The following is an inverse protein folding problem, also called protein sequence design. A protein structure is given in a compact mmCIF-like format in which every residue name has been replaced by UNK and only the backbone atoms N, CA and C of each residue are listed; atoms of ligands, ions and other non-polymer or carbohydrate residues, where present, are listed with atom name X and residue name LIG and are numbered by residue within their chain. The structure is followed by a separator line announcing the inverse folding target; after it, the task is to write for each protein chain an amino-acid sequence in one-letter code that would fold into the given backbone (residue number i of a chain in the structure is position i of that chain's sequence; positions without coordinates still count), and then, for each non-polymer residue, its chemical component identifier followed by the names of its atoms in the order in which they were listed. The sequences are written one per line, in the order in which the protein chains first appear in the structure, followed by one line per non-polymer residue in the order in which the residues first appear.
data_IF_153818834281
#
_entry.id   IF_153818834281
#
_cell.length_a   1.000
_cell.length_b   1.000
_cell.length_c   1.000
_cell.angle_alpha   90.00
_cell.angle_beta   90.00
_cell.angle_gamma   90.00
#
_symmetry.space_group_name_H-M   'P 1'
#
loop_
_entity.id
_entity.type
_entity.pdbx_description
1 polymer ?
#
# COMPACT_ATOMS: atom_id res chain seq x y z
N UNK A 1 -45.33 -3.15 -9.81
CA UNK A 1 -44.17 -2.50 -9.32
C UNK A 1 -43.14 -3.12 -8.81
N UNK A 2 -41.78 -2.68 -9.19
CA UNK A 2 -40.50 -2.74 -8.73
C UNK A 2 -39.59 -3.96 -8.82
N UNK A 3 -39.21 -4.05 -10.02
CA UNK A 3 -37.68 -4.94 -9.65
C UNK A 3 -36.58 -4.27 -9.45
N UNK A 4 -35.79 -4.70 -9.69
CA UNK A 4 -34.90 -4.60 -8.10
C UNK A 4 -33.66 -3.26 -8.45
N UNK A 5 -32.55 -2.73 -6.92
CA UNK A 5 -32.21 -1.56 -7.34
C UNK A 5 -30.79 -2.07 -7.87
N UNK A 6 -30.35 -1.84 -8.94
CA UNK A 6 -28.78 -1.85 -9.31
C UNK A 6 -27.95 -1.42 -8.63
N UNK A 7 -26.94 -2.39 -7.89
CA UNK A 7 -25.76 -1.66 -7.57
C UNK A 7 -24.81 -1.12 -8.42
N UNK A 8 -24.61 0.05 -8.08
CA UNK A 8 -23.30 0.62 -8.94
C UNK A 8 -22.26 0.36 -8.77
N UNK A 9 -21.46 -0.08 -9.82
CA UNK A 9 -20.43 -0.98 -9.29
C UNK A 9 -19.21 0.13 -10.03
N UNK A 10 -17.84 0.48 -9.23
CA UNK A 10 -16.92 1.58 -9.51
C UNK A 10 -16.93 1.44 -11.44
N UNK A 11 -16.60 2.24 -12.01
CA UNK A 11 -16.37 1.88 -13.72
C UNK A 11 -14.80 1.65 -13.98
N UNK A 12 -15.14 0.66 -14.70
CA UNK A 12 -14.33 -0.39 -15.36
C UNK A 12 -13.39 0.65 -16.06
N UNK A 13 -12.36 1.06 -15.55
CA UNK A 13 -11.14 1.67 -16.29
C UNK A 13 -10.35 1.05 -17.46
N UNK A 14 -11.14 1.02 -18.63
CA UNK A 14 -10.51 -0.08 -19.41
C UNK A 14 -9.85 0.90 -20.42
N UNK A 15 -8.35 0.30 -20.79
CA UNK A 15 -7.36 1.36 -21.70
C UNK A 15 -8.04 0.68 -23.51
N UNK A 16 -8.03 1.84 -24.14
CA UNK A 16 -8.13 2.29 -25.51
C UNK A 16 -9.41 0.84 -26.34
N UNK A 17 -10.41 1.24 -26.97
CA UNK A 17 -10.63 1.76 -28.30
C UNK A 17 -11.66 2.21 -28.73
N UNK A 18 -11.80 2.86 -29.58
CA UNK A 18 -12.94 3.64 -30.19
C UNK A 18 -14.28 3.04 -30.76
N UNK A 19 -15.71 3.14 -30.27
CA UNK A 19 -16.77 3.54 -31.45
C UNK A 19 -18.05 4.65 -30.68
N UNK A 20 -18.41 5.06 -31.29
CA UNK A 20 -19.71 5.85 -30.98
C UNK A 20 -20.81 5.91 -30.64
N UNK A 21 -21.68 6.03 -29.90
CA UNK A 21 -23.21 6.14 -29.52
C UNK A 21 -23.39 7.34 -28.14
N UNK A 22 -23.81 8.52 -28.42
CA UNK A 22 -24.45 9.57 -27.61
C UNK A 22 -25.85 9.67 -26.67
N UNK A 23 -26.13 9.37 -25.87
CA UNK A 23 -27.21 9.75 -25.17
C UNK A 23 -27.06 10.42 -23.96
N UNK A 24 -27.28 12.00 -23.75
CA UNK A 24 -28.11 12.32 -22.81
C UNK A 24 -27.14 12.97 -21.32
N UNK A 25 -27.12 13.86 -21.30
CA UNK A 25 -27.16 14.70 -19.80
C UNK A 25 -25.57 15.32 -19.10
N UNK A 26 -25.21 15.83 -19.61
CA UNK A 26 -24.44 17.23 -19.03
C UNK A 26 -23.06 16.40 -18.90
N UNK A 27 -21.56 16.89 -19.64
CA UNK A 27 -20.52 16.84 -19.42
C UNK A 27 -19.78 16.09 -17.84
N UNK A 28 -19.85 15.03 -17.84
CA UNK A 28 -19.30 14.68 -16.72
C UNK A 28 -18.11 15.21 -16.95
N UNK A 29 -17.73 15.99 -16.00
CA UNK A 29 -15.82 16.21 -16.23
C UNK A 29 -15.51 15.93 -15.64
N UNK A 30 -14.96 14.38 -16.81
CA UNK A 30 -13.54 13.76 -16.25
C UNK A 30 -12.43 14.41 -15.94
N UNK A 31 -12.41 14.55 -14.39
CA UNK A 31 -10.86 15.01 -14.26
C UNK A 31 -10.15 13.91 -14.29
N UNK A 32 -9.16 14.10 -15.19
CA UNK A 32 -7.89 13.25 -15.58
C UNK A 32 -6.64 12.71 -13.86
N UNK A 33 -7.55 11.88 -13.21
CA UNK A 33 -7.51 11.75 -11.89
C UNK A 33 -5.85 11.27 -11.51
N UNK A 34 -4.84 11.53 -12.76
CA UNK A 34 -3.31 10.65 -12.99
C UNK A 34 -3.40 9.33 -13.43
N UNK A 35 -2.08 8.94 -13.90
CA UNK A 35 -1.82 7.55 -14.00
C UNK A 35 -1.58 6.57 -12.36
N UNK A 36 -2.25 7.32 -10.99
CA UNK A 36 -1.94 6.21 -9.98
C UNK A 36 -3.50 6.14 -9.70
N UNK A 37 -4.05 5.04 -9.74
CA UNK A 37 -5.85 4.27 -9.30
C UNK A 37 -6.08 4.69 -8.04
N UNK A 38 -4.71 5.18 -7.22
CA UNK A 38 -5.13 4.40 -5.61
C UNK A 38 -4.93 6.31 -5.27
N UNK A 39 -4.41 6.92 -5.74
CA UNK A 39 -4.36 8.34 -5.50
C UNK A 39 -5.82 8.98 -6.51
N UNK A 40 -6.25 8.28 -7.53
CA UNK A 40 -7.50 9.27 -7.89
C UNK A 40 -8.25 8.23 -7.06
N UNK A 41 -8.72 7.02 -6.06
CA UNK A 41 -9.40 6.62 -5.39
C UNK A 41 -9.88 7.69 -3.87
N UNK A 42 -8.70 7.98 -3.53
CA UNK A 42 -8.50 8.95 -2.45
C UNK A 42 -9.19 10.43 -2.02
N UNK A 43 -9.15 10.99 -4.03
CA UNK A 43 -9.49 12.10 -4.23
C UNK A 43 -11.06 12.19 -4.67
N UNK A 44 -11.58 10.98 -5.16
CA UNK A 44 -12.92 10.57 -5.03
C UNK A 44 -13.78 10.72 -3.89
N UNK A 45 -13.14 9.99 -2.35
CA UNK A 45 -13.85 10.03 -1.43
C UNK A 45 -13.51 11.21 -0.30
N UNK A 46 -12.61 11.89 -0.83
CA UNK A 46 -12.62 13.22 -0.21
C UNK A 46 -13.99 14.50 -0.87
N UNK A 47 -13.96 14.15 -2.53
CA UNK A 47 -15.14 14.97 -2.71
C UNK A 47 -16.31 14.30 -2.58
N UNK A 48 -17.02 13.00 -2.66
CA UNK A 48 -18.01 12.58 -2.30
C UNK A 48 -18.28 12.40 -0.86
N UNK A 49 -17.54 12.73 0.07
CA UNK A 49 -17.31 11.83 1.33
C UNK A 49 -18.63 11.07 2.12
N UNK A 50 -19.22 10.26 1.38
CA UNK A 50 -19.89 9.10 1.26
C UNK A 50 -19.16 8.19 2.13
N UNK A 51 -19.58 6.75 3.12
CA UNK A 51 -18.88 5.62 3.45
C UNK A 51 -19.00 5.22 2.76
N UNK A 52 -19.26 4.60 1.17
CA UNK A 52 -19.11 3.62 0.24
C UNK A 52 -17.92 4.58 -0.23
N UNK A 53 -17.64 5.30 -0.70
CA UNK A 53 -16.18 6.26 -1.40
C UNK A 53 -15.34 5.56 -0.11
N UNK A 54 -15.07 5.69 1.16
CA UNK A 54 -14.38 5.55 2.11
C UNK A 54 -14.28 4.02 2.39
N UNK A 55 -14.99 3.17 2.28
CA UNK A 55 -15.00 2.00 2.58
C UNK A 55 -14.00 1.37 1.01
N UNK A 56 -14.25 2.02 0.34
CA UNK A 56 -13.82 1.45 -1.43
C UNK A 56 -12.00 2.00 -0.96
N UNK A 57 -11.54 3.18 -0.45
CA UNK A 57 -10.40 3.58 -0.30
C UNK A 57 -9.16 2.32 0.44
N UNK A 58 -10.08 1.62 1.45
CA UNK A 58 -9.70 0.84 2.34
C UNK A 58 -9.40 -0.81 1.49
N UNK A 59 -10.44 -1.24 0.83
CA UNK A 59 -10.04 -1.89 -0.03
C UNK A 59 -9.10 -2.15 -1.33
N UNK A 60 -8.77 -0.84 -1.55
CA UNK A 60 -7.74 -0.49 -3.08
C UNK A 60 -6.64 -0.01 -2.22
N UNK A 61 -6.25 0.53 -1.12
CA UNK A 61 -5.18 1.29 -0.41
C UNK A 61 -4.60 0.40 0.39
N UNK A 62 -4.20 -0.94 0.01
CA UNK A 62 -3.70 -2.14 0.64
C UNK A 62 -2.49 -1.71 0.83
N UNK A 63 -1.48 -2.95 1.87
CA UNK A 63 -0.06 -2.75 2.07
C UNK A 63 0.41 -3.43 0.80
N UNK A 64 -0.09 -4.11 0.17
CA UNK A 64 0.16 -4.93 -1.17
C UNK A 64 0.50 -3.77 -2.17
N UNK A 65 -0.62 -3.03 -2.40
CA UNK A 65 -0.49 -1.99 -3.31
C UNK A 65 0.31 -0.94 -3.42
N UNK A 66 0.68 -0.62 -1.77
CA UNK A 66 1.90 0.72 -1.86
C UNK A 66 3.07 -0.27 -1.57
N UNK A 67 3.10 -1.37 -1.93
CA UNK A 67 4.84 -2.48 -1.63
C UNK A 67 4.99 -2.62 -3.16
N UNK A 68 3.75 -2.84 -4.26
CA UNK A 68 4.13 -2.42 -5.03
C UNK A 68 4.59 -1.48 -6.36
N UNK A 69 3.77 -0.45 -5.35
CA UNK A 69 4.00 1.24 -5.81
C UNK A 69 5.82 1.51 -5.40
N UNK A 70 6.05 0.78 -4.26
CA UNK A 70 7.37 1.03 -3.77
C UNK A 70 8.61 0.66 -4.65
N UNK A 71 8.19 -0.86 -4.98
CA UNK A 71 8.78 -2.10 -5.51
C UNK A 71 9.41 -0.70 -7.12
N UNK A 72 8.21 -0.40 -7.86
CA UNK A 72 8.45 -0.06 -9.21
C UNK A 72 8.94 1.46 -8.77
N UNK A 73 8.96 2.24 -8.13
CA UNK A 73 9.59 4.09 -7.53
C UNK A 73 10.89 4.24 -7.66
N UNK A 74 11.24 3.10 -6.41
CA UNK A 74 12.01 3.06 -5.43
C UNK A 74 13.22 2.18 -5.51
N UNK A 75 13.04 1.08 -5.70
CA UNK A 75 13.74 -0.27 -5.78
C UNK A 75 14.85 -0.05 -7.06
N UNK A 76 14.26 0.18 -7.87
CA UNK A 76 15.65 0.27 -9.12
C UNK A 76 16.43 1.05 -8.92
N UNK A 77 16.23 2.68 -8.24
CA UNK A 77 17.03 3.84 -7.96
C UNK A 77 18.41 2.92 -7.37
N UNK A 78 17.84 1.75 -6.36
CA UNK A 78 19.00 1.73 -5.30
C UNK A 78 20.11 0.72 -5.98
N UNK A 79 21.13 0.52 -5.62
CA UNK A 79 22.56 -0.79 -5.77
C UNK A 79 22.28 -1.92 -5.97
N UNK A 80 22.56 -2.23 -6.84
CA UNK A 80 21.93 -3.88 -6.77
C UNK A 80 21.63 -4.84 -5.93
N UNK A 81 22.71 -4.90 -5.20
CA UNK A 81 22.63 -6.19 -3.79
C UNK A 81 21.66 -5.46 -2.87
N UNK A 82 21.33 -4.22 -3.14
CA UNK A 82 19.95 -3.89 -2.46
C UNK A 82 19.10 -4.15 -2.19
N UNK A 83 18.82 -3.73 -3.86
CA UNK A 83 17.58 -4.32 -4.38
C UNK A 83 17.42 -6.09 -4.15
N UNK A 84 18.29 -6.67 -4.71
CA UNK A 84 17.79 -8.14 -4.42
C UNK A 84 17.48 -8.28 -2.79
N UNK A 85 18.05 -7.75 -1.72
CA UNK A 85 17.85 -7.50 -0.32
C UNK A 85 16.26 -7.52 -0.20
N UNK A 86 15.95 -6.26 -0.51
CA UNK A 86 15.03 -4.97 -0.21
C UNK A 86 13.99 -6.50 -0.93
N UNK A 87 13.80 -7.33 -2.06
CA UNK A 87 12.42 -8.15 -3.03
C UNK A 87 12.80 -8.96 -1.83
N UNK A 88 13.90 -9.65 -1.13
CA UNK A 88 13.53 -10.75 -0.14
C UNK A 88 13.13 -10.53 0.92
N UNK A 89 13.19 -9.35 1.39
CA UNK A 89 12.60 -8.73 3.02
C UNK A 89 11.11 -8.02 2.36
N UNK A 90 10.63 -7.86 1.48
CA UNK A 90 8.89 -7.73 0.85
C UNK A 90 8.88 -8.55 0.90
N UNK A 91 9.08 -9.41 0.04
CA UNK A 91 8.44 -10.88 0.22
C UNK A 91 7.61 -11.80 1.96
N UNK A 92 9.11 -11.52 2.62
CA UNK A 92 8.37 -11.53 4.32
C UNK A 92 7.31 -10.58 4.95
N UNK A 93 7.25 -9.21 4.46
CA UNK A 93 6.38 -8.30 5.24
C UNK A 93 5.32 -8.58 4.16
N UNK A 94 4.81 -8.95 2.63
CA UNK A 94 3.69 -9.53 2.32
C UNK A 94 3.20 -11.19 2.76
N UNK A 95 4.47 -12.31 2.99
CA UNK A 95 3.60 -13.34 4.02
C UNK A 95 2.97 -12.81 5.05
N UNK A 96 3.10 -11.68 5.98
CA UNK A 96 2.53 -11.37 7.06
C UNK A 96 1.68 -10.51 7.02
N UNK A 97 1.49 -9.54 6.07
CA UNK A 97 0.34 -8.51 6.14
C UNK A 97 -0.40 -8.96 5.23
N UNK A 98 -0.64 -9.35 4.02
CA UNK A 98 -1.29 -10.09 3.09
C UNK A 98 -1.85 -11.35 3.31
N UNK A 99 -1.91 -11.51 4.32
CA UNK A 99 -2.54 -12.77 4.45
C UNK A 99 -3.71 -12.91 5.79
N UNK A 100 -5.16 -12.49 5.57
CA UNK A 100 -5.78 -11.64 4.74
C UNK A 100 -5.20 -10.11 4.41
N UNK A 101 -5.54 -10.01 2.60
CA UNK A 101 -5.29 -8.63 2.54
C UNK A 101 -5.99 -7.14 3.26
N UNK A 102 -5.18 -6.94 3.66
CA UNK A 102 -5.93 -5.62 4.67
C UNK A 102 -5.23 -4.16 4.28
N UNK A 103 -6.54 -3.08 4.52
CA UNK A 103 -5.90 -1.41 4.46
C UNK A 103 -4.94 -1.16 5.15
N UNK A 104 -4.04 -0.76 4.69
CA UNK A 104 -2.85 0.15 5.13
C UNK A 104 -2.74 0.57 5.99
N UNK A 105 -3.68 1.49 6.62
CA UNK A 105 -3.88 2.27 7.72
C UNK A 105 -4.85 1.25 8.91
N UNK A 106 -5.04 -0.27 8.56
CA UNK A 106 -5.02 -0.85 10.16
C UNK A 106 -3.48 -1.37 10.51
N UNK A 107 -2.53 -0.96 9.65
CA UNK A 107 -1.30 -1.77 10.60
C UNK A 107 -0.79 -0.95 11.65
N UNK A 108 -0.49 -1.56 12.78
CA UNK A 108 -0.93 -0.77 14.20
C UNK A 108 0.60 -1.32 14.44
N UNK A 109 1.68 -0.29 15.61
CA UNK A 109 2.51 -1.12 16.47
C UNK A 109 2.58 -2.42 17.07
N UNK A 110 1.45 -2.86 16.92
CA UNK A 110 0.98 -4.43 17.52
C UNK A 110 1.42 -5.27 16.69
N UNK A 111 0.89 -4.79 15.19
CA UNK A 111 1.04 -5.86 14.20
C UNK A 111 2.90 -5.86 14.10
N UNK A 112 3.67 -4.55 14.11
CA UNK A 112 4.96 -4.78 13.85
C UNK A 112 5.47 -5.41 14.55
N UNK A 113 5.28 -5.27 16.29
CA UNK A 113 5.67 -6.02 17.25
C UNK A 113 5.36 -7.94 17.10
N UNK A 114 3.98 -7.99 16.30
CA UNK A 114 3.72 -9.53 16.17
C UNK A 114 5.05 -10.25 14.88
N UNK A 115 4.86 -9.37 14.12
CA UNK A 115 5.84 -9.61 12.56
C UNK A 115 7.50 -9.93 13.41
N UNK A 116 8.18 -8.60 13.99
CA UNK A 116 9.03 -9.36 14.79
C UNK A 116 9.47 -10.44 15.58
N UNK A 117 8.54 -11.15 16.41
CA UNK A 117 7.82 -12.45 17.09
C UNK A 117 7.99 -13.53 16.12
N UNK A 118 7.15 -13.30 15.21
CA UNK A 118 7.20 -14.10 14.03
C UNK A 118 8.68 -14.54 13.45
N UNK A 119 9.31 -13.24 13.01
CA UNK A 119 10.45 -13.50 12.23
C UNK A 119 11.91 -13.86 13.78
N UNK A 120 11.55 -13.91 15.06
CA UNK A 120 12.50 -14.19 15.70
C UNK A 120 13.78 -15.21 15.57
N UNK A 121 13.64 -16.25 14.85
CA UNK A 121 14.67 -17.32 14.52
C UNK A 121 15.28 -15.83 13.90
N UNK A 122 15.15 -15.35 13.19
CA UNK A 122 16.30 -14.50 12.37
C UNK A 122 16.43 -13.00 12.30
N UNK A 123 16.74 -12.73 13.92
CA UNK A 123 16.92 -11.45 14.32
C UNK A 123 17.01 -10.45 13.98
N UNK A 124 18.29 -10.39 12.92
CA UNK A 124 18.89 -9.32 12.27
C UNK A 124 17.90 -9.14 10.95
N UNK A 125 17.62 -10.31 10.41
CA UNK A 125 16.00 -9.94 8.88
C UNK A 125 15.79 -9.12 9.49
N UNK A 126 14.63 -9.87 10.28
CA UNK A 126 13.57 -9.34 11.29
C UNK A 126 13.56 -7.56 11.27
N UNK A 127 15.11 -7.13 12.08
CA UNK A 127 15.31 -5.87 11.71
C UNK A 127 15.41 -4.41 10.57
N UNK A 128 16.09 -5.73 9.66
CA UNK A 128 16.06 -4.73 8.30
C UNK A 128 14.37 -5.01 7.70
N UNK A 129 13.51 -5.72 8.00
CA UNK A 129 12.65 -6.39 7.25
C UNK A 129 11.68 -5.04 8.03
N UNK A 130 12.06 -5.06 9.35
CA UNK A 130 11.08 -3.49 10.03
C UNK A 130 11.63 -2.78 9.56
N UNK A 131 12.74 -2.29 8.71
CA UNK A 131 13.76 -0.63 8.52
C UNK A 131 13.10 -0.99 7.11
N UNK A 132 12.40 -2.01 6.23
CA UNK A 132 11.95 -1.38 4.48
C UNK A 132 10.39 -1.37 5.06
N UNK A 133 9.61 -1.98 6.01
CA UNK A 133 8.51 -1.81 6.24
C UNK A 133 8.16 0.22 6.72
N UNK A 134 9.19 0.70 7.45
CA UNK A 134 9.37 2.14 7.44
C UNK A 134 9.51 2.86 6.87
N UNK A 135 10.38 2.53 5.72
CA UNK A 135 10.98 2.80 4.56
C UNK A 135 9.54 3.08 3.41
N UNK A 136 8.97 1.84 3.11
CA UNK A 136 7.24 1.76 2.54
C UNK A 136 6.58 2.17 2.87
N UNK A 137 6.26 2.99 4.09
CA UNK A 137 5.22 3.30 5.19
C UNK A 137 5.71 5.10 4.69
N UNK A 138 6.87 5.54 5.02
CA UNK A 138 7.17 6.88 4.60
C UNK A 138 7.21 7.09 3.25
N UNK A 139 7.36 6.52 2.43
CA UNK A 139 6.65 6.48 0.88
C UNK A 139 5.17 6.64 0.58
N UNK A 140 4.73 6.34 1.61
CA UNK A 140 3.17 5.75 1.62
C UNK A 140 2.49 7.23 1.85
N UNK A 141 3.09 7.79 2.91
CA UNK A 141 3.09 9.20 3.25
C UNK A 141 3.24 10.25 2.51
N UNK A 142 4.47 10.73 1.60
CA UNK A 142 4.89 11.27 0.45
C UNK A 142 4.03 11.23 -0.82
N UNK A 143 3.33 9.95 -0.98
CA UNK A 143 2.28 9.86 -2.01
C UNK A 143 1.20 10.18 -1.43
N UNK A 144 0.61 10.59 0.11
CA UNK A 144 -0.55 10.83 -0.12
C UNK A 144 -1.20 9.41 0.52
N UNK A 145 -1.17 8.54 0.57
CA UNK A 145 -1.44 7.26 0.60
C UNK A 145 -1.98 7.14 1.88
N UNK A 146 -1.61 7.58 2.85
CA UNK A 146 -1.86 7.95 4.35
C UNK A 146 -1.15 8.95 5.20
N UNK A 147 -1.95 9.35 6.08
CA UNK A 147 -1.65 10.45 7.03
C UNK A 147 -1.00 10.09 8.44
N UNK A 148 -1.50 8.48 8.61
CA UNK A 148 -1.08 8.26 10.01
C UNK A 148 0.70 8.35 9.78
N UNK A 149 1.02 8.07 11.47
CA UNK A 149 2.31 8.08 11.91
C UNK A 149 2.52 6.58 11.54
N UNK A 150 4.39 6.55 11.48
CA UNK A 150 4.74 5.80 10.88
C UNK A 150 4.88 4.54 12.29
N UNK A 151 3.87 3.23 12.01
CA UNK A 151 3.77 2.19 13.04
C UNK A 151 4.96 1.49 13.77
N UNK A 152 6.18 1.71 12.82
CA UNK A 152 7.35 1.37 12.91
C UNK A 152 8.32 1.98 13.99
N UNK A 153 7.72 3.37 13.88
CA UNK A 153 7.95 4.22 15.17
C UNK A 153 8.06 3.53 16.74
N UNK A 154 9.12 4.09 17.66
CA UNK A 154 8.93 3.11 19.31
C UNK A 154 8.52 1.86 19.22
N UNK A 155 8.75 1.24 18.37
CA UNK A 155 8.89 -0.50 18.15
C UNK A 155 10.21 -0.48 18.46
N UNK A 156 10.72 -1.63 19.90
CA UNK A 156 12.16 -2.36 19.95
C UNK A 156 12.19 -2.76 18.75
N UNK A 157 13.72 -3.43 18.13
CA UNK A 157 13.68 -4.39 17.48
C UNK A 157 14.62 -5.59 18.44
N UNK A 158 14.95 -6.31 17.50
CA UNK A 158 16.21 -7.68 18.43
C UNK A 158 17.18 -6.65 18.42
N UNK A 159 18.06 -7.22 19.64
CA UNK A 159 19.37 -6.90 19.76
C UNK A 159 19.97 -7.67 18.86
N UNK A 160 21.15 -6.84 18.25
CA UNK A 160 21.81 -7.48 16.91
C UNK A 160 23.28 -7.79 18.03
N UNK A 161 23.91 -8.99 18.02
CA UNK A 161 25.16 -9.34 18.78
C UNK A 161 26.31 -8.97 17.49
N UNK A 162 27.08 -7.63 17.93
CA UNK A 162 28.15 -7.14 17.03
C UNK A 162 28.82 -8.18 16.22
N UNK A 163 29.18 -8.01 14.83
CA UNK A 163 30.16 -9.02 14.59
C UNK A 163 31.49 -9.20 15.08
N UNK A 164 32.02 -9.52 15.26
CA UNK A 164 33.62 -9.94 15.82
C UNK A 164 34.36 -9.76 14.45
N UNK A 165 34.73 -8.26 14.34
CA UNK A 165 35.17 -8.10 13.05
C UNK A 165 36.95 -8.32 13.24
N UNK A 166 37.35 -9.30 12.85
CA UNK A 166 38.68 -9.79 12.74
C UNK A 166 39.51 -8.76 11.79
N UNK A 167 40.40 -7.76 12.29
CA UNK A 167 40.95 -7.34 11.04
C UNK A 167 42.19 -7.99 10.94
#
# INVERSE_FOLDING_TARGET
MNTPGGGHYPPQVSAHSARDRPLGGKPRKELPLGSDYGAAIMKYAELERDRSASDLVKTVITFEYVATRYKIDVIPRKATGTQRNNLMEMAKLLEFFNDPPGPLDAIQPQHVRQYLRWRQAKPVSANREKALLSSIWNYAREMGYTSLANPCAGVKGHTEKGREVYI
#
